data_IF_175256681855
#
_entry.id   IF_175256681855
#
_cell.length_a   1.000
_cell.length_b   1.000
_cell.length_c   1.000
_cell.angle_alpha   90.00
_cell.angle_beta   90.00
_cell.angle_gamma   90.00
#
_symmetry.space_group_name_H-M   'P 1'
#
loop_
_entity.id
_entity.type
_entity.pdbx_description
1 polymer ?
#
# COMPACT_ATOMS: atom_id res chain seq x y z
N UNK A 1 -3.57 -13.72 11.13
CA UNK A 1 -5.15 -13.65 10.24
C UNK A 1 -5.87 -12.97 10.42
N UNK A 2 -6.30 -11.92 9.87
CA UNK A 2 -7.78 -11.01 9.90
C UNK A 2 -8.03 -11.14 8.03
N UNK A 3 -9.50 -10.32 8.03
CA UNK A 3 -10.27 -10.60 7.17
C UNK A 3 -10.96 -9.31 7.23
N UNK A 4 -11.18 -8.53 5.73
CA UNK A 4 -12.24 -7.18 5.13
C UNK A 4 -13.43 -8.00 5.50
N UNK A 5 -14.61 -7.20 6.67
CA UNK A 5 -15.86 -7.60 6.57
C UNK A 5 -16.50 -6.45 5.89
N UNK A 6 -17.19 -6.65 4.33
CA UNK A 6 -17.87 -5.22 4.15
C UNK A 6 -18.74 -5.20 2.74
N UNK A 7 -19.39 -4.45 2.21
CA UNK A 7 -19.86 -4.48 0.71
C UNK A 7 -18.75 -3.77 -0.05
N UNK A 8 -17.96 -4.24 -0.01
CA UNK A 8 -16.50 -3.70 -1.23
C UNK A 8 -16.45 -4.35 -2.64
N UNK A 9 -16.60 -3.55 -3.50
CA UNK A 9 -16.17 -4.27 -4.97
C UNK A 9 -14.33 -5.14 -4.70
N UNK A 10 -14.56 -6.37 -4.57
CA UNK A 10 -13.83 -7.54 -4.23
C UNK A 10 -13.16 -7.97 -5.20
N UNK A 11 -12.28 -7.92 -5.94
CA UNK A 11 -11.71 -8.99 -6.92
C UNK A 11 -11.38 -10.23 -6.34
N UNK A 12 -11.75 -11.49 -6.52
CA UNK A 12 -12.00 -13.00 -6.33
C UNK A 12 -11.43 -13.78 -7.42
N UNK A 13 -10.34 -14.04 -7.10
CA UNK A 13 -9.51 -14.85 -8.17
C UNK A 13 -9.14 -16.34 -7.36
N UNK A 14 -9.09 -17.00 -8.06
CA UNK A 14 -9.14 -18.92 -7.32
C UNK A 14 -8.00 -19.64 -8.07
N UNK A 15 -7.04 -20.54 -7.83
CA UNK A 15 -6.19 -21.55 -8.24
C UNK A 15 -4.88 -20.34 -8.46
N UNK A 16 -4.98 -19.41 -8.04
CA UNK A 16 -3.74 -18.67 -8.52
C UNK A 16 -2.43 -18.60 -6.93
N UNK A 17 -1.22 -18.85 -7.78
CA UNK A 17 0.09 -18.39 -6.85
C UNK A 17 0.05 -16.79 -5.42
N UNK A 18 0.63 -17.00 -4.34
CA UNK A 18 0.70 -15.94 -3.75
C UNK A 18 1.12 -14.96 -4.20
N UNK A 19 2.90 -15.35 -5.10
CA UNK A 19 2.82 -14.32 -6.32
C UNK A 19 2.40 -13.59 -7.19
N UNK A 20 1.37 -14.16 -8.01
CA UNK A 20 0.68 -14.07 -8.94
C UNK A 20 -0.18 -12.95 -8.19
N UNK A 21 -0.95 -13.23 -6.92
CA UNK A 21 -1.95 -12.63 -6.05
C UNK A 21 -1.49 -10.90 -6.21
N UNK A 22 -0.03 -10.99 -5.44
CA UNK A 22 0.48 -10.17 -5.20
C UNK A 22 0.76 -8.81 -6.74
N UNK A 23 1.38 -10.10 -7.61
CA UNK A 23 1.69 -9.14 -8.96
C UNK A 23 0.35 -8.71 -9.59
N UNK A 24 -1.04 -9.11 -9.45
CA UNK A 24 -2.33 -8.36 -9.70
C UNK A 24 -2.63 -7.48 -8.95
N UNK A 25 -2.47 -7.29 -7.59
CA UNK A 25 -3.07 -6.18 -6.76
C UNK A 25 -1.96 -5.05 -7.11
N UNK A 26 -0.56 -5.13 -7.30
CA UNK A 26 0.35 -4.00 -7.75
C UNK A 26 0.28 -3.27 -9.20
N UNK A 27 -0.65 -4.26 -10.40
CA UNK A 27 -0.56 -3.97 -11.56
C UNK A 27 -2.37 -3.70 -11.97
N UNK A 28 -2.99 -3.58 -10.63
CA UNK A 28 -4.48 -2.91 -10.62
C UNK A 28 -4.81 -1.88 -11.59
N UNK A 29 -5.56 -1.64 -12.52
CA UNK A 29 -5.86 -0.36 -13.22
C UNK A 29 -7.19 0.21 -12.84
N UNK A 30 -8.00 -1.23 -12.57
CA UNK A 30 -9.47 -0.35 -12.24
C UNK A 30 -9.67 0.30 -10.85
N UNK A 31 -8.98 -0.18 -9.65
CA UNK A 31 -9.04 0.13 -8.91
C UNK A 31 -7.25 0.50 -7.71
N UNK A 32 -6.92 1.31 -7.03
CA UNK A 32 -5.82 1.26 -6.62
C UNK A 32 -5.80 0.13 -5.43
N UNK A 33 -5.61 -1.21 -5.56
CA UNK A 33 -5.24 -2.31 -4.95
C UNK A 33 -4.60 -1.80 -3.54
N UNK A 34 -5.27 -1.68 -2.29
CA UNK A 34 -4.41 -1.54 -1.20
C UNK A 34 -3.78 -2.84 -0.18
N UNK A 35 -4.96 -4.00 -0.11
CA UNK A 35 -4.63 -4.96 0.03
C UNK A 35 -5.02 -6.38 -0.40
N UNK A 36 -4.57 -7.36 -0.03
CA UNK A 36 -4.82 -8.61 -0.23
C UNK A 36 -5.31 -9.71 0.67
N UNK A 37 -6.40 -11.00 0.53
CA UNK A 37 -6.40 -11.51 1.32
C UNK A 37 -5.66 -12.77 0.57
N UNK A 38 -5.28 -14.24 1.27
CA UNK A 38 -4.76 -15.34 0.28
C UNK A 38 -4.83 -16.86 1.45
N UNK A 39 -5.60 -17.59 0.82
CA UNK A 39 -5.66 -18.66 1.34
C UNK A 39 -4.85 -19.73 0.56
N UNK A 40 -3.55 -20.03 1.41
CA UNK A 40 -2.83 -21.41 0.87
C UNK A 40 -3.39 -22.47 0.71
N UNK A 41 -4.38 -22.65 1.45
CA UNK A 41 -4.79 -24.04 1.18
C UNK A 41 -5.66 -24.53 -0.22
N UNK A 42 -6.75 -23.26 -0.71
CA UNK A 42 -7.32 -23.40 -1.77
C UNK A 42 -7.41 -22.44 -2.53
N UNK A 43 -6.61 -22.04 -2.75
CA UNK A 43 -5.46 -21.17 -3.86
C UNK A 43 -5.97 -19.83 -3.82
N UNK A 44 -7.25 -19.60 -2.88
CA UNK A 44 -7.80 -18.33 -3.08
C UNK A 44 -7.47 -17.01 -3.10
N UNK A 45 -7.70 -16.22 -4.30
CA UNK A 45 -7.41 -14.79 -3.44
C UNK A 45 -8.08 -13.73 -3.79
N UNK A 46 -8.09 -12.70 -2.52
CA UNK A 46 -9.09 -11.38 -2.93
C UNK A 46 -8.09 -10.47 -2.70
N UNK A 47 -8.61 -9.24 -3.63
CA UNK A 47 -7.79 -7.62 -3.74
C UNK A 47 -8.98 -6.72 -3.17
N UNK A 48 -8.41 -6.14 -2.63
CA UNK A 48 -8.96 -4.86 -2.12
C UNK A 48 -8.39 -3.59 -2.04
N UNK A 49 -9.53 -2.70 -2.78
CA UNK A 49 -9.10 -1.16 -2.12
C UNK A 49 -8.57 -0.72 -0.66
N UNK A 50 -9.40 -1.38 -0.24
CA UNK A 50 -8.96 -0.95 1.84
C UNK A 50 -8.10 -1.74 2.12
N UNK A 51 -7.48 -1.24 3.48
CA UNK A 51 -6.41 -1.39 3.83
C UNK A 51 -6.73 -1.58 5.39
N UNK A 52 -5.44 -1.86 6.11
CA UNK A 52 -5.34 -2.60 8.17
C UNK A 52 -6.04 -0.91 8.43
N UNK A 53 -5.64 0.21 8.19
CA UNK A 53 -6.25 1.55 8.60
C UNK A 53 -7.57 1.82 8.46
N UNK A 54 -8.17 2.07 7.20
CA UNK A 54 -9.14 2.16 6.62
C UNK A 54 -10.50 1.09 7.04
N UNK A 55 -10.42 0.20 7.46
CA UNK A 55 -11.31 -0.85 7.93
C UNK A 55 -10.87 -1.87 8.83
N UNK A 56 -10.20 -0.87 10.24
CA UNK A 56 -9.64 -1.44 11.24
C UNK A 56 -10.73 -2.05 11.75
N UNK A 57 -11.72 -1.53 12.32
CA UNK A 57 -13.20 -2.22 13.34
C UNK A 57 -13.44 -3.81 12.14
N UNK A 58 -13.08 -3.60 11.14
CA UNK A 58 -13.73 -4.48 10.13
C UNK A 58 -13.06 -6.08 10.40
N UNK A 59 -11.43 -5.69 10.53
CA UNK A 59 -10.44 -6.60 10.45
C UNK A 59 -10.73 -7.65 11.66
N UNK A 60 -11.44 -9.08 11.01
CA UNK A 60 -11.87 -9.80 11.89
C UNK A 60 -10.87 -11.40 12.17
N UNK A 61 -10.27 -11.66 13.09
CA UNK A 61 -9.63 -12.94 12.79
C UNK A 61 -9.90 -14.24 12.28
N UNK A 62 -9.58 -14.30 10.95
CA UNK A 62 -9.93 -15.49 10.33
C UNK A 62 -9.55 -17.13 10.96
N UNK A 63 -11.03 -17.91 10.25
CA UNK A 63 -10.75 -19.51 11.54
C UNK A 63 -10.20 -20.22 10.78
N UNK A 64 -9.49 -19.95 9.74
CA UNK A 64 -8.38 -20.71 9.11
C UNK A 64 -7.05 -20.00 9.36
N UNK A 65 -5.91 -21.40 9.36
CA UNK A 65 -4.10 -20.80 9.95
C UNK A 65 -3.49 -20.82 8.04
N UNK A 66 -4.43 -20.77 7.48
CA UNK A 66 -3.77 -21.10 5.86
C UNK A 66 -4.10 -19.91 5.48
N UNK A 67 -4.75 -18.75 6.15
CA UNK A 67 -5.24 -17.33 5.41
C UNK A 67 -4.93 -16.62 6.45
N UNK A 68 -4.31 -15.47 4.70
CA UNK A 68 -3.42 -14.48 5.52
C UNK A 68 -3.65 -13.44 4.73
N UNK A 69 -3.14 -12.41 5.29
CA UNK A 69 -4.19 -10.89 5.16
C UNK A 69 -2.41 -10.23 5.13
N UNK A 70 -2.47 -8.85 3.76
CA UNK A 70 -1.41 -8.41 3.63
C UNK A 70 -1.73 -6.96 3.38
N UNK A 71 -1.26 -6.21 3.46
CA UNK A 71 -1.70 -4.81 3.15
C UNK A 71 -0.13 -4.19 2.76
N UNK A 72 -0.34 -3.10 1.91
CA UNK A 72 1.10 -2.20 1.57
C UNK A 72 1.32 -1.67 2.84
N UNK A 73 2.91 -1.91 3.55
CA UNK A 73 3.49 -1.61 4.50
C UNK A 73 4.23 -0.50 3.55
N UNK A 74 4.27 1.08 3.75
CA UNK A 74 5.18 1.71 3.47
C UNK A 74 6.56 1.88 4.35
N UNK A 75 7.89 1.46 4.05
CA UNK A 75 8.96 1.66 4.65
C UNK A 75 9.40 2.62 5.56
N UNK A 76 8.79 3.73 5.61
CA UNK A 76 9.16 4.77 6.61
C UNK A 76 8.19 4.84 7.54
N UNK A 77 7.15 3.51 7.94
CA UNK A 77 6.35 3.61 8.92
C UNK A 77 7.34 3.15 9.79
N UNK A 78 6.45 3.06 11.34
CA UNK A 78 7.43 2.67 12.11
C UNK A 78 6.91 1.36 12.41
N UNK A 79 5.82 0.82 12.01
CA UNK A 79 5.51 -0.87 12.25
C UNK A 79 6.23 -1.68 10.76
N UNK A 80 7.19 -1.45 10.25
CA UNK A 80 8.02 -1.53 9.03
C UNK A 80 8.65 -2.95 9.96
N UNK A 81 9.24 -2.51 11.49
CA UNK A 81 9.87 -3.18 11.90
C UNK A 81 9.21 -4.45 13.01
N UNK A 82 7.78 -4.61 13.05
CA UNK A 82 7.17 -5.53 13.62
C UNK A 82 6.92 -6.85 13.08
N UNK A 83 7.00 -6.78 11.63
CA UNK A 83 6.91 -8.14 11.20
C UNK A 83 8.21 -8.46 10.17
N UNK A 84 9.02 -9.47 10.59
CA UNK A 84 10.52 -9.82 9.92
C UNK A 84 10.30 -10.76 9.03
N UNK A 85 9.65 -10.28 8.08
CA UNK A 85 9.47 -10.83 6.56
C UNK A 85 8.99 -10.13 5.79
N UNK A 86 8.85 -8.76 5.71
CA UNK A 86 8.48 -7.84 4.87
C UNK A 86 9.80 -7.65 3.70
N UNK A 87 10.79 -8.75 3.68
CA UNK A 87 11.76 -8.65 2.62
C UNK A 87 10.90 -9.76 1.03
N UNK A 88 9.56 -9.39 1.07
CA UNK A 88 8.61 -10.28 0.01
C UNK A 88 7.90 -9.33 -0.74
N UNK A 89 8.04 -8.00 -0.39
CA UNK A 89 6.64 -6.86 -0.44
C UNK A 89 7.98 -5.87 -0.65
N UNK A 90 9.07 -5.79 -0.06
CA UNK A 90 9.94 -4.47 -0.70
C UNK A 90 10.68 -4.49 -1.73
N UNK A 91 10.73 -5.46 -2.36
CA UNK A 91 11.27 -5.71 -4.03
C UNK A 91 9.69 -5.85 -4.93
N UNK A 92 8.71 -6.01 -4.76
CA UNK A 92 7.35 -5.10 -5.59
C UNK A 92 7.38 -3.90 -6.02
N UNK A 93 7.98 -3.08 -5.27
CA UNK A 93 8.15 -1.64 -5.36
C UNK A 93 9.78 -1.17 -6.72
N UNK A 94 10.23 -2.35 -6.69
CA UNK A 94 10.68 -2.03 -8.05
C UNK A 94 11.00 -1.38 -9.55
N UNK A 95 10.48 -0.30 -9.18
CA UNK A 95 9.82 0.17 -10.99
C UNK A 95 8.71 0.78 -11.11
N UNK A 96 7.93 0.66 -9.91
CA UNK A 96 6.15 1.49 -9.72
C UNK A 96 6.86 2.61 -8.65
N UNK A 97 6.94 3.97 -9.18
CA UNK A 97 6.88 4.76 -8.19
C UNK A 97 5.27 5.11 -8.00
N UNK A 98 5.32 4.45 -6.59
CA UNK A 98 3.83 4.54 -5.48
C UNK A 98 3.76 6.06 -5.80
N UNK A 99 2.13 6.40 -6.99
CA UNK A 99 1.80 7.65 -6.73
C UNK A 99 2.09 8.40 -5.34
N UNK A 100 3.73 9.69 -5.43
CA UNK A 100 4.06 10.03 -4.37
C UNK A 100 3.39 10.97 -3.73
N UNK A 101 2.60 10.18 -3.20
CA UNK A 101 2.02 11.77 -1.93
C UNK A 101 3.52 12.10 -1.42
N UNK A 102 3.52 13.74 -1.50
CA UNK A 102 4.70 14.27 -0.90
C UNK A 102 4.29 13.95 0.97
N UNK A 103 5.21 12.92 1.18
CA UNK A 103 5.24 12.80 2.95
C UNK A 103 5.69 13.99 3.51
N UNK A 104 4.29 14.22 4.37
CA UNK A 104 4.45 15.71 5.06
C UNK A 104 5.04 15.28 6.79
N UNK A 105 6.59 16.10 7.23
CA UNK A 105 7.05 16.49 7.92
C UNK A 105 6.51 17.39 8.98
N UNK A 106 6.06 17.51 9.49
CA UNK A 106 5.69 18.91 10.80
C UNK A 106 6.50 19.24 11.14
N UNK A 107 6.76 20.68 10.80
CA UNK A 107 8.12 21.49 11.92
C UNK A 107 9.34 20.93 11.26
N UNK A 108 9.59 20.59 9.94
CA UNK A 108 10.84 20.24 9.64
C UNK A 108 11.27 21.36 8.42
N UNK A 109 12.53 20.88 7.94
CA UNK A 109 13.22 21.90 7.20
C UNK A 109 14.47 21.12 6.69
N UNK A 110 14.53 21.06 5.26
CA UNK A 110 15.53 20.59 4.75
C UNK A 110 16.66 21.35 4.74
N UNK A 111 17.85 20.48 5.45
CA UNK A 111 19.32 21.96 5.59
C UNK A 111 20.13 21.91 3.94
N UNK A 112 20.50 21.80 3.82
CA UNK A 112 21.41 22.19 2.56
C UNK A 112 21.46 23.55 1.10
N UNK A 113 21.63 23.92 0.33
CA UNK A 113 21.91 24.52 -0.69
C UNK A 113 20.30 24.20 -1.41
N UNK A 114 20.03 25.28 -1.39
CA UNK A 114 18.53 24.84 -2.38
C UNK A 114 18.36 25.94 -3.73
N UNK A 115 18.45 24.82 -4.55
CA UNK A 115 18.58 25.39 -6.44
C UNK A 115 17.64 26.25 -6.48
N UNK A 116 16.31 26.51 -5.98
CA UNK A 116 15.61 27.65 -6.46
C UNK A 116 14.50 27.68 -5.08
N UNK A 117 13.82 28.96 -5.07
CA UNK A 117 13.13 29.35 -4.11
C UNK A 117 11.65 29.86 -4.68
N UNK A 118 10.18 29.92 -4.63
CA UNK A 118 9.01 30.35 -4.93
C UNK A 118 8.24 30.94 -3.82
N UNK A 119 7.99 31.93 -3.97
CA UNK A 119 6.88 32.91 -2.91
C UNK A 119 5.68 33.35 -3.30
N UNK A 120 5.15 33.40 -2.36
CA UNK A 120 3.22 33.96 -3.14
C UNK A 120 2.82 32.69 -3.66
N UNK A 121 3.11 31.79 -3.56
CA UNK A 121 2.35 31.17 -4.31
C UNK A 121 1.40 29.89 -3.50
N UNK A 122 0.36 29.27 -3.88
CA UNK A 122 -0.46 28.00 -3.03
C UNK A 122 0.51 26.87 -2.62
N UNK A 123 0.51 25.84 -1.90
CA UNK A 123 0.97 24.63 -1.90
C UNK A 123 0.73 23.55 -3.05
N UNK A 124 -0.35 24.05 -3.91
CA UNK A 124 -0.65 22.79 -4.49
C UNK A 124 0.31 23.80 -5.79
N UNK A 125 0.22 25.24 -5.71
CA UNK A 125 1.04 25.30 -7.08
C UNK A 125 2.61 24.78 -7.02
N UNK A 126 3.28 25.20 -5.72
CA UNK A 126 4.21 24.61 -5.38
C UNK A 126 4.76 23.26 -5.85
N UNK A 127 3.86 22.46 -5.23
CA UNK A 127 3.89 20.64 -6.13
C UNK A 127 3.89 21.08 -7.35
N UNK A 128 3.03 21.54 -7.72
CA UNK A 128 3.08 21.46 -9.47
C UNK A 128 4.31 21.78 -10.39
N UNK A 129 5.40 22.86 -9.48
CA UNK A 129 6.85 23.44 -10.04
C UNK A 129 7.48 22.26 -9.72
N UNK A 130 7.65 21.80 -7.99
CA UNK A 130 8.64 20.33 -7.82
C UNK A 130 8.70 19.36 -9.35
N UNK A 131 7.03 18.91 -9.40
CA UNK A 131 7.31 17.93 -10.19
C UNK A 131 7.24 18.20 -11.61
N UNK A 132 7.38 19.18 -12.00
CA UNK A 132 7.70 19.68 -13.94
C UNK A 132 9.55 19.63 -14.02
N UNK A 133 10.44 19.65 -12.53
CA UNK A 133 11.64 19.79 -13.08
C UNK A 133 12.59 18.65 -12.89
#
# INVERSE_FOLDING_TARGET
NKRLGGPFEVDLFTNITLEDCQAMCVRAEKYFCRSLEYDEMTKQCILSEEDSISQKDDLGVSSSQTHHFFDFACLDSPRGSEYPDNSVTSHLFSGKRPDTAFQRYRNSRLGGDHHSEISGRSLSECLDECLRQ
#
